data_IF_260935006529
#
_entry.id   IF_260935006529
#
_cell.length_a   1.000
_cell.length_b   1.000
_cell.length_c   1.000
_cell.angle_alpha   90.00
_cell.angle_beta   90.00
_cell.angle_gamma   90.00
#
_symmetry.space_group_name_H-M   'P 1'
#
loop_
_entity.id
_entity.type
_entity.pdbx_description
1 polymer ?
#
# COMPACT_ATOMS: atom_id res chain seq x y z
N UNK A 1 -3.70 -8.63 -4.32
CA UNK A 1 -3.34 -8.69 -3.19
C UNK A 1 -4.41 -8.62 -2.04
N UNK A 2 -4.25 -9.64 -1.20
CA UNK A 2 -5.19 -9.76 -0.44
C UNK A 2 -4.08 -9.61 1.05
N UNK A 3 -4.51 -8.61 1.80
CA UNK A 3 -4.13 -8.37 3.32
C UNK A 3 -4.81 -8.99 4.36
N UNK A 4 -4.43 -9.56 5.23
CA UNK A 4 -5.24 -10.32 6.32
C UNK A 4 -5.20 -9.00 7.50
N UNK A 5 -6.11 -9.17 7.95
CA UNK A 5 -6.72 -8.12 9.10
C UNK A 5 -5.57 -8.17 10.58
N UNK A 6 -5.57 -7.26 11.38
CA UNK A 6 -4.85 -6.97 11.79
C UNK A 6 -3.27 -7.45 11.52
N UNK A 7 -3.00 -7.01 10.41
CA UNK A 7 -1.60 -7.45 10.12
C UNK A 7 -0.60 -6.74 10.48
N UNK A 8 1.01 -6.82 10.84
CA UNK A 8 2.02 -6.47 11.04
C UNK A 8 2.63 -5.80 9.72
N UNK A 9 3.25 -4.38 9.64
CA UNK A 9 3.70 -3.90 8.90
C UNK A 9 4.83 -5.35 8.19
N UNK A 10 4.68 -4.84 6.12
CA UNK A 10 5.27 -5.17 5.71
C UNK A 10 6.95 -5.14 5.84
N UNK A 11 8.24 -5.98 5.15
CA UNK A 11 8.83 -5.39 5.31
C UNK A 11 9.21 -4.60 4.31
N UNK A 12 10.42 -3.45 4.89
CA UNK A 12 10.48 -2.07 3.84
C UNK A 12 10.58 -2.50 2.49
N UNK A 13 10.09 -1.95 1.56
CA UNK A 13 10.55 -1.76 0.30
C UNK A 13 11.08 -0.63 0.03
N UNK A 14 12.36 -0.41 -0.48
CA UNK A 14 13.35 0.87 -0.44
C UNK A 14 13.07 1.29 -1.54
N UNK A 15 11.89 1.38 -2.73
CA UNK A 15 11.54 1.75 -3.80
C UNK A 15 12.14 0.76 -5.18
N UNK A 16 11.64 1.40 -6.06
CA UNK A 16 11.45 0.46 -7.34
C UNK A 16 12.10 1.48 -8.37
N UNK A 17 12.41 1.17 -9.68
CA UNK A 17 13.11 1.84 -10.20
C UNK A 17 11.82 1.95 -11.34
N UNK A 18 10.73 2.04 -10.92
CA UNK A 18 9.26 2.64 -11.67
C UNK A 18 8.11 2.97 -10.89
N UNK A 19 6.95 3.77 -11.30
CA UNK A 19 6.21 3.90 -10.43
C UNK A 19 5.04 3.44 -9.93
N UNK A 20 4.48 3.50 -8.84
CA UNK A 20 2.95 2.57 -8.88
C UNK A 20 2.12 3.24 -8.17
N UNK A 21 0.93 2.38 -8.45
CA UNK A 21 -0.95 3.54 -7.73
C UNK A 21 -1.24 1.82 -7.60
N UNK A 22 -1.65 2.15 -5.80
CA UNK A 22 -1.93 1.39 -4.82
C UNK A 22 -3.63 1.66 -5.22
N UNK A 23 -4.59 0.85 -5.29
CA UNK A 23 -6.00 0.83 -4.99
C UNK A 23 -6.87 0.33 -3.92
N UNK A 24 -7.23 0.48 -2.91
CA UNK A 24 -8.14 -0.15 -2.00
C UNK A 24 -9.70 -0.53 -2.69
N UNK A 25 -9.60 -1.78 -3.40
CA UNK A 25 -10.39 -2.16 -3.85
C UNK A 25 -11.66 -3.12 -2.58
N UNK A 26 -11.41 -3.08 -1.15
CA UNK A 26 -12.02 -3.29 -0.08
C UNK A 26 -11.15 -3.57 0.62
N UNK A 27 -11.83 -3.07 2.06
CA UNK A 27 -11.16 -2.92 3.20
C UNK A 27 -10.19 -1.68 3.61
N UNK A 28 -9.19 -1.52 3.88
CA UNK A 28 -8.59 -0.48 4.39
C UNK A 28 -6.85 -0.98 4.56
N UNK A 29 -6.20 -0.09 4.00
CA UNK A 29 -4.58 0.40 3.80
C UNK A 29 -4.07 1.19 5.06
N UNK A 30 -3.19 1.01 5.70
CA UNK A 30 -1.87 1.97 6.13
C UNK A 30 -1.02 1.60 5.53
N UNK A 31 -0.11 3.15 5.19
CA UNK A 31 0.82 2.74 4.09
C UNK A 31 1.49 3.70 4.29
N UNK A 32 3.24 3.47 5.06
CA UNK A 32 4.09 4.23 5.16
C UNK A 32 5.34 5.07 3.83
N UNK A 33 5.12 6.11 3.67
CA UNK A 33 5.54 6.57 2.50
C UNK A 33 6.62 7.59 3.21
N UNK A 34 8.24 7.00 2.78
CA UNK A 34 9.13 8.20 3.68
C UNK A 34 8.57 8.69 4.66
N UNK A 35 8.60 7.88 5.90
CA UNK A 35 7.96 7.98 7.19
C UNK A 35 6.87 9.12 7.39
N UNK A 36 5.96 9.16 6.15
CA UNK A 36 4.74 9.84 6.04
C UNK A 36 3.93 8.72 6.27
N UNK A 37 3.18 8.48 6.81
CA UNK A 37 2.13 7.48 7.30
C UNK A 37 0.58 7.79 7.03
N UNK A 38 0.08 6.94 6.12
CA UNK A 38 -1.05 7.38 5.40
C UNK A 38 -2.11 6.41 5.84
N UNK A 39 -3.31 6.58 5.65
CA UNK A 39 -4.66 5.70 6.25
C UNK A 39 -5.73 6.18 5.23
N UNK A 40 -5.46 4.70 4.53
CA UNK A 40 -6.65 4.81 3.15
C UNK A 40 -7.32 3.49 3.13
N UNK A 41 -8.77 4.05 2.78
CA UNK A 41 -9.80 3.65 2.94
C UNK A 41 -11.10 2.69 1.69
N UNK A 42 -11.87 1.97 1.38
CA UNK A 42 -12.57 1.44 0.23
C UNK A 42 -12.33 2.55 -0.94
N UNK A 43 -12.38 2.30 -2.01
CA UNK A 43 -12.33 3.61 -3.33
C UNK A 43 -10.78 4.47 -2.92
N UNK A 44 -10.26 4.49 -2.06
CA UNK A 44 -8.69 5.49 -1.63
C UNK A 44 -7.46 5.05 -2.67
N UNK A 45 -6.88 6.06 -3.40
CA UNK A 45 -5.69 5.28 -4.25
C UNK A 45 -4.64 5.79 -3.55
N UNK A 46 -3.13 5.66 -3.73
CA UNK A 46 -2.38 6.30 -3.79
C UNK A 46 -1.33 5.78 -4.68
N UNK A 47 -0.31 6.99 -5.13
CA UNK A 47 0.84 7.03 -6.09
C UNK A 47 1.89 7.00 -5.20
N UNK A 48 2.89 5.76 -5.88
CA UNK A 48 4.25 5.69 -5.02
C UNK A 48 5.11 6.24 -6.22
N UNK A 49 5.45 6.92 -5.96
CA UNK A 49 6.81 7.62 -7.31
C UNK A 49 7.75 6.52 -6.66
N UNK A 50 8.50 6.32 -8.00
CA UNK A 50 10.06 6.08 -7.95
C UNK A 50 10.88 6.03 -7.23
N UNK A 51 11.46 4.82 -6.71
CA UNK A 51 12.44 5.29 -5.83
C UNK A 51 12.21 5.47 -4.36
N UNK A 52 10.94 5.78 -3.83
CA UNK A 52 10.06 5.41 -3.02
C UNK A 52 10.29 4.56 -1.48
N UNK A 53 10.95 4.72 -0.44
CA UNK A 53 11.01 3.84 0.59
C UNK A 53 9.35 3.78 1.07
N UNK A 54 8.75 2.59 1.14
CA UNK A 54 7.73 1.88 1.46
C UNK A 54 7.26 0.93 2.06
N UNK A 55 6.52 1.08 2.75
CA UNK A 55 5.61 -0.19 3.81
C UNK A 55 4.46 -0.05 4.02
N UNK A 56 3.51 -1.31 4.25
CA UNK A 56 1.94 -1.25 4.18
C UNK A 56 1.98 -1.73 5.32
N UNK A 57 0.02 -1.70 5.95
CA UNK A 57 -0.20 -3.13 6.62
C UNK A 57 -1.75 -2.61 6.62
N UNK A 58 -2.84 -4.07 6.69
CA UNK A 58 -4.19 -3.79 7.12
C UNK A 58 -4.41 -3.41 8.68
N UNK A 59 -4.82 -2.22 8.94
CA UNK A 59 -4.85 -2.31 10.43
C UNK A 59 -6.62 -2.54 11.14
N UNK A 60 -7.34 -2.64 9.92
CA UNK A 60 -8.60 -2.74 10.21
C UNK A 60 -8.88 -4.30 10.71
N UNK A 61 -10.63 -4.99 10.64
CA UNK A 61 -10.63 -6.21 11.38
C UNK A 61 -11.30 -7.20 10.51
N UNK A 62 -10.85 -6.85 8.96
CA UNK A 62 -11.27 -7.81 8.20
C UNK A 62 -10.38 -7.52 6.90
N UNK A 63 -10.21 -8.95 6.01
CA UNK A 63 -8.88 -8.66 4.94
C UNK A 63 -9.46 -7.65 4.28
N UNK A 64 -7.89 -6.90 3.58
CA UNK A 64 -8.24 -5.79 2.60
C UNK A 64 -7.97 -6.76 1.21
N UNK A 65 -8.29 -5.99 0.26
CA UNK A 65 -8.24 -5.99 -1.31
C UNK A 65 -7.17 -4.97 -1.96
N UNK A 66 -6.15 -5.09 -2.29
CA UNK A 66 -5.36 -3.74 -2.92
C UNK A 66 -4.74 -4.54 -4.49
N UNK A 67 -4.93 -3.71 -5.26
CA UNK A 67 -4.57 -3.74 -6.40
C UNK A 67 -3.39 -2.60 -6.88
N UNK A 68 -2.09 -3.35 -7.30
CA UNK A 68 -1.04 -2.51 -7.74
C UNK A 68 -0.77 -2.58 -9.17
N UNK A 69 -0.78 -1.08 -9.43
CA UNK A 69 -0.49 -1.05 -10.63
C UNK A 69 1.04 -0.27 -10.92
N UNK A 70 1.79 -0.83 -11.44
CA UNK A 70 3.17 -0.47 -11.96
C UNK A 70 3.38 0.37 -13.29
N UNK A 71 3.92 1.41 -13.77
CA UNK A 71 4.52 1.51 -14.67
C UNK A 71 5.45 1.00 -15.46
N UNK A 72 5.97 -0.50 -14.87
CA UNK A 72 7.14 -0.77 -15.43
C UNK A 72 6.48 -1.47 -17.01
N UNK A 73 7.69 -1.86 -17.94
CA UNK A 73 7.52 -2.49 -19.13
C UNK A 73 8.35 -3.35 -19.31
#
# INVERSE_FOLDING_TARGET
ITIEEESSFSDMSWGHGYDEIGIVVKGELEIELEKTLYHLYEGDSIFIKQNTPHRYRNPGFTSSLVYWVSSKK
#
